data_IF_423597600752
#
_entry.id   IF_423597600752
#
_cell.length_a   1.000
_cell.length_b   1.000
_cell.length_c   1.000
_cell.angle_alpha   90.00
_cell.angle_beta   90.00
_cell.angle_gamma   90.00
#
_symmetry.space_group_name_H-M   'P 1'
#
loop_
_entity.id
_entity.type
_entity.pdbx_description
1 polymer ?
#
# COMPACT_ATOMS: atom_id res chain seq x y z
N UNK A 1 24.12 26.90 0.10
CA UNK A 1 22.95 27.06 1.04
C UNK A 1 21.99 25.82 -0.13
N UNK A 2 21.59 24.89 0.87
CA UNK A 2 21.00 23.94 1.10
C UNK A 2 19.70 24.49 0.99
N UNK A 3 18.95 24.06 -0.04
CA UNK A 3 17.52 25.04 0.21
C UNK A 3 16.49 23.98 0.32
N UNK A 4 16.31 23.77 1.76
CA UNK A 4 15.49 22.67 2.54
C UNK A 4 13.87 23.56 2.25
N UNK A 5 13.31 22.20 1.73
CA UNK A 5 12.13 22.30 0.94
C UNK A 5 10.99 22.91 2.25
N UNK A 6 10.12 23.45 2.46
CA UNK A 6 9.19 23.65 3.60
C UNK A 6 7.57 23.52 3.26
N UNK A 7 6.96 22.78 3.52
CA UNK A 7 5.31 22.74 3.81
C UNK A 7 4.88 24.23 3.74
N UNK A 8 3.80 24.18 3.09
CA UNK A 8 2.93 24.86 3.49
C UNK A 8 2.84 25.38 5.27
N UNK A 9 3.00 23.99 6.00
CA UNK A 9 2.81 24.26 7.36
C UNK A 9 3.58 25.02 8.05
N UNK A 10 5.16 23.64 7.28
CA UNK A 10 6.51 24.39 7.98
C UNK A 10 6.49 26.12 7.65
N UNK A 11 6.54 26.44 7.06
CA UNK A 11 6.36 27.68 6.44
C UNK A 11 5.94 28.82 7.59
N UNK A 12 4.52 28.49 7.84
CA UNK A 12 3.22 29.41 8.62
C UNK A 12 4.25 29.30 10.50
N UNK A 13 4.38 27.53 10.56
CA UNK A 13 5.21 27.29 11.95
C UNK A 13 6.39 27.66 12.49
N UNK A 14 7.25 27.83 11.39
CA UNK A 14 9.04 27.86 11.22
C UNK A 14 9.41 27.53 12.03
N UNK A 15 9.59 26.17 11.83
CA UNK A 15 10.07 24.82 12.84
C UNK A 15 11.30 24.73 12.98
N UNK A 16 12.51 24.57 13.79
CA UNK A 16 13.35 24.56 14.07
C UNK A 16 14.37 23.44 13.00
N UNK A 17 15.07 24.11 12.54
CA UNK A 17 15.98 22.72 11.22
C UNK A 17 15.79 21.66 12.02
N UNK A 18 16.08 21.37 13.44
CA UNK A 18 16.26 20.06 14.27
C UNK A 18 15.42 19.37 14.15
N UNK A 19 13.56 19.99 13.70
CA UNK A 19 12.83 19.31 13.74
C UNK A 19 12.22 19.10 12.38
N UNK A 20 12.95 19.54 11.54
CA UNK A 20 12.90 19.17 10.09
C UNK A 20 13.58 18.03 9.66
N UNK A 21 14.90 17.71 10.48
CA UNK A 21 15.92 16.66 10.08
C UNK A 21 15.18 15.50 10.70
N UNK A 22 14.89 15.41 11.64
CA UNK A 22 14.12 14.41 12.58
C UNK A 22 12.93 14.10 11.79
N UNK A 23 12.11 14.65 10.93
CA UNK A 23 10.87 14.68 10.38
C UNK A 23 11.45 14.06 9.23
N UNK A 24 12.26 14.58 7.88
CA UNK A 24 12.86 14.10 7.08
C UNK A 24 13.23 12.54 7.68
N UNK A 25 14.13 12.13 8.35
CA UNK A 25 14.91 11.15 8.71
C UNK A 25 13.62 10.01 8.99
N UNK A 26 12.24 10.21 9.89
CA UNK A 26 11.29 8.97 9.78
C UNK A 26 11.02 8.94 8.61
N UNK A 27 10.26 10.22 7.43
CA UNK A 27 9.67 9.77 6.42
C UNK A 27 10.49 8.93 5.34
N UNK A 28 11.83 9.42 5.40
CA UNK A 28 12.12 8.40 4.49
C UNK A 28 13.13 7.13 4.96
N UNK A 29 12.96 7.20 6.41
CA UNK A 29 13.10 5.86 6.81
C UNK A 29 12.13 5.15 7.07
N UNK A 30 11.05 5.14 6.91
CA UNK A 30 9.52 4.75 6.82
C UNK A 30 9.34 3.82 5.41
N UNK A 31 10.61 4.02 4.58
CA UNK A 31 9.95 3.29 3.16
C UNK A 31 10.91 1.94 3.35
N UNK A 32 11.91 1.81 4.22
CA UNK A 32 12.55 0.68 4.38
C UNK A 32 11.87 -0.74 4.88
N UNK A 33 11.48 -0.27 5.79
CA UNK A 33 10.20 -1.68 6.57
C UNK A 33 9.20 -1.77 5.98
N UNK A 34 8.21 -0.58 5.25
CA UNK A 34 7.41 -0.86 3.96
C UNK A 34 7.88 -1.54 2.65
N UNK A 35 9.06 -1.39 1.99
CA UNK A 35 9.94 -2.24 1.20
C UNK A 35 10.07 -4.08 2.08
N UNK A 36 10.49 -4.17 3.03
CA UNK A 36 11.01 -5.38 3.63
C UNK A 36 9.40 -5.75 3.44
N UNK A 37 8.50 -5.58 3.93
CA UNK A 37 6.93 -6.24 3.64
C UNK A 37 6.31 -6.99 3.26
N UNK A 38 6.34 -5.68 1.76
CA UNK A 38 6.59 -6.46 0.57
C UNK A 38 6.98 -7.10 0.01
N UNK A 39 8.37 -7.68 0.08
CA UNK A 39 9.30 -8.64 -0.11
C UNK A 39 8.73 -10.14 0.83
N UNK A 40 8.32 -10.03 2.20
CA UNK A 40 8.11 -10.89 2.71
C UNK A 40 6.46 -11.35 2.89
N UNK A 41 5.64 -10.31 2.53
CA UNK A 41 4.44 -11.04 1.63
C UNK A 41 4.60 -11.90 0.51
N UNK A 42 5.25 -11.09 -0.45
CA UNK A 42 5.50 -11.83 -1.84
C UNK A 42 6.32 -13.80 -1.32
N UNK A 43 6.87 -13.12 -0.41
CA UNK A 43 7.85 -14.21 -0.26
C UNK A 43 6.95 -15.32 0.67
N UNK A 44 6.22 -15.33 1.71
CA UNK A 44 5.25 -15.90 2.64
C UNK A 44 4.39 -15.93 2.02
N UNK A 45 3.75 -15.97 0.75
CA UNK A 45 2.31 -15.87 0.10
C UNK A 45 3.08 -17.57 -0.73
N UNK A 46 4.26 -17.19 -1.58
CA UNK A 46 4.95 -18.24 -2.24
C UNK A 46 5.03 -19.43 -1.15
N UNK A 47 6.11 -19.50 0.05
CA UNK A 47 5.97 -20.40 0.78
C UNK A 47 4.92 -21.07 1.13
N UNK A 48 4.24 -20.67 1.62
CA UNK A 48 2.41 -21.47 2.53
C UNK A 48 1.79 -21.78 1.21
N UNK A 49 1.79 -21.59 -0.07
CA UNK A 49 1.17 -21.35 -1.09
C UNK A 49 -0.33 -21.06 -0.73
N UNK A 50 -0.18 -19.55 -0.25
CA UNK A 50 -0.98 -18.89 -0.07
C UNK A 50 -1.33 -17.46 -0.61
N UNK A 51 -1.86 -16.28 0.02
CA UNK A 51 -2.01 -15.04 -0.15
C UNK A 51 -1.62 -14.37 0.60
N UNK A 52 -0.63 -13.41 0.92
CA UNK A 52 -0.56 -12.80 2.20
C UNK A 52 -1.45 -11.35 2.59
N UNK A 53 -1.01 -10.41 1.93
CA UNK A 53 -1.98 -9.79 1.75
C UNK A 53 -3.31 -9.67 1.25
N UNK A 54 -4.19 -9.24 2.03
CA UNK A 54 -5.72 -9.08 1.85
C UNK A 54 -6.36 -8.80 0.81
N UNK A 55 -7.50 -9.11 0.09
CA UNK A 55 -7.59 -8.60 -1.63
C UNK A 55 -7.95 -6.71 -2.22
N UNK A 56 -8.79 -6.75 -1.06
CA UNK A 56 -9.03 -5.04 -0.62
C UNK A 56 -7.91 -4.33 -0.33
N UNK A 57 -7.09 -4.39 0.40
CA UNK A 57 -5.61 -3.68 1.10
C UNK A 57 -4.51 -3.52 -0.24
N UNK A 58 -4.57 -4.53 -0.76
CA UNK A 58 -3.91 -5.10 -1.86
C UNK A 58 -4.37 -4.31 -3.07
N UNK A 59 -5.47 -3.78 -2.93
CA UNK A 59 -6.10 -3.06 -4.43
C UNK A 59 -6.08 -2.11 -3.81
N UNK A 60 -6.26 -1.51 -3.15
CA UNK A 60 -6.06 -0.21 -2.35
C UNK A 60 -4.29 0.18 -2.47
N UNK A 61 -3.46 -0.69 -2.04
CA UNK A 61 -2.11 0.06 -2.04
C UNK A 61 -1.68 0.29 -3.72
N UNK A 62 -1.92 -0.94 -4.40
CA UNK A 62 -1.25 -0.52 -5.95
C UNK A 62 -2.65 0.80 -6.39
N UNK A 63 -3.37 1.14 -5.90
CA UNK A 63 -4.38 1.85 -7.20
C UNK A 63 -3.60 3.28 -6.16
N UNK A 64 -3.55 3.41 -4.97
CA UNK A 64 -2.81 4.49 -4.40
C UNK A 64 -1.42 4.81 -4.78
N UNK A 65 -0.09 3.62 -5.19
CA UNK A 65 1.18 4.03 -5.54
C UNK A 65 0.89 4.32 -6.99
N UNK A 66 0.00 3.51 -7.88
CA UNK A 66 -0.09 3.81 -9.28
C UNK A 66 -0.26 5.47 -9.41
N UNK A 67 -1.40 5.78 -8.56
CA UNK A 67 -2.26 7.50 -8.91
C UNK A 67 -1.18 8.28 -8.08
N UNK A 68 -0.66 7.98 -7.11
CA UNK A 68 0.47 9.26 -6.67
C UNK A 68 2.04 9.12 -6.68
N UNK A 69 2.37 7.52 -7.58
CA UNK A 69 3.44 7.64 -7.67
C UNK A 69 3.72 7.83 -9.70
N UNK A 70 2.65 7.89 -9.95
CA UNK A 70 2.73 8.05 -11.68
C UNK A 70 1.54 8.61 -12.43
N UNK A 71 0.19 9.08 -11.85
CA UNK A 71 -0.54 9.99 -12.44
C UNK A 71 -0.34 11.50 -12.07
N UNK A 72 -0.43 11.31 -10.72
CA UNK A 72 -0.51 12.50 -9.55
C UNK A 72 0.79 13.04 -8.82
N UNK A 73 2.16 12.63 -8.60
CA UNK A 73 3.11 12.75 -8.02
C UNK A 73 3.19 14.06 -7.56
N UNK A 74 3.23 14.40 -6.20
CA UNK A 74 3.68 15.67 -6.05
C UNK A 74 5.32 16.14 -5.57
N UNK A 75 6.03 15.03 -5.75
CA UNK A 75 7.67 15.31 -5.54
C UNK A 75 8.40 13.89 -6.37
N UNK A 76 9.92 14.25 -6.65
CA UNK A 76 10.76 13.01 -7.34
C UNK A 76 11.10 12.49 -6.17
N UNK A 77 11.09 12.43 -5.13
CA UNK A 77 10.70 11.97 -3.84
C UNK A 77 9.58 10.51 -4.01
N UNK A 78 8.38 11.03 -4.13
CA UNK A 78 7.33 10.29 -4.29
C UNK A 78 7.60 9.06 -4.85
N UNK A 79 7.72 9.66 -6.49
CA UNK A 79 8.04 8.62 -7.56
C UNK A 79 9.10 7.87 -7.54
N UNK A 80 10.47 8.27 -6.71
CA UNK A 80 11.67 7.08 -6.38
C UNK A 80 10.92 6.10 -4.96
N UNK A 81 10.10 6.44 -4.39
CA UNK A 81 9.65 5.48 -3.41
C UNK A 81 8.35 4.67 -4.14
N UNK A 82 7.14 5.21 -4.09
CA UNK A 82 6.12 4.62 -5.04
C UNK A 82 5.95 3.67 -5.59
N UNK A 83 6.33 3.73 -6.78
CA UNK A 83 6.99 2.85 -8.15
C UNK A 83 7.64 2.10 -7.74
N UNK A 84 8.46 1.63 -7.00
CA UNK A 84 9.13 0.64 -6.73
C UNK A 84 8.09 -0.30 -5.63
N UNK A 85 7.81 0.21 -5.07
CA UNK A 85 6.44 -0.46 -4.06
C UNK A 85 5.22 -0.97 -5.32
N UNK A 86 4.93 -0.54 -6.19
CA UNK A 86 4.00 -0.62 -7.37
C UNK A 86 4.78 -1.55 -8.01
N UNK A 87 6.00 -1.78 -8.38
CA UNK A 87 6.74 -3.05 -8.90
C UNK A 87 6.72 -4.33 -8.01
N UNK A 88 6.98 -3.85 -6.43
CA UNK A 88 6.91 -4.89 -5.88
C UNK A 88 5.65 -5.76 -5.33
N UNK A 89 3.89 -5.00 -5.60
CA UNK A 89 3.10 -5.37 -5.68
C UNK A 89 2.96 -6.95 -6.61
N UNK A 90 3.47 -6.66 -8.06
CA UNK A 90 3.49 -7.82 -9.17
C UNK A 90 3.97 -9.05 -8.11
N UNK A 91 4.86 -9.70 -7.76
CA UNK A 91 5.09 -10.80 -7.18
C UNK A 91 3.98 -10.89 -6.04
N UNK A 92 2.81 -9.78 -5.31
CA UNK A 92 2.24 -10.10 -4.29
C UNK A 92 1.04 -10.83 -5.25
N UNK A 93 0.37 -9.49 -6.05
CA UNK A 93 -0.76 -10.20 -7.14
C UNK A 93 -0.16 -11.50 -8.00
N UNK A 94 0.94 -11.59 -8.27
CA UNK A 94 1.03 -12.93 -9.15
C UNK A 94 0.93 -14.65 -7.66
N UNK A 95 1.39 -13.91 -7.15
CA UNK A 95 0.68 -15.43 -6.38
C UNK A 95 -0.52 -15.56 -5.38
N UNK A 96 -0.77 -14.19 -5.05
CA UNK A 96 -2.29 -14.56 -5.19
C UNK A 96 -3.22 -14.90 -5.89
N UNK A 97 -3.05 -14.37 -7.57
CA UNK A 97 -3.64 -15.66 -8.35
C UNK A 97 -3.64 -16.76 -8.53
N UNK A 98 -2.41 -17.21 -8.03
CA UNK A 98 -1.70 -18.46 -8.05
C UNK A 98 -2.06 -19.36 -7.53
N UNK A 99 -2.09 -19.04 -5.91
CA UNK A 99 -2.52 -19.69 -4.68
C UNK A 99 -3.95 -19.28 -3.85
N UNK A 100 -4.36 -18.09 -4.55
CA UNK A 100 -5.28 -17.83 -3.45
C UNK A 100 -7.06 -18.63 -3.99
N UNK A 101 -6.92 -19.13 -5.04
CA UNK A 101 -8.01 -19.88 -5.64
C UNK A 101 -8.38 -21.46 -4.73
N UNK A 102 -7.05 -21.65 -4.18
CA UNK A 102 -7.16 -22.98 -3.32
C UNK A 102 -7.87 -22.75 -1.49
N UNK A 103 -7.57 -21.22 -1.93
CA UNK A 103 -8.21 -20.80 -0.30
C UNK A 103 -9.31 -20.39 -0.15
N UNK A 104 -9.66 -20.38 -1.71
CA UNK A 104 -11.48 -20.49 -2.09
C UNK A 104 -12.38 -21.30 -2.44
N UNK A 105 -11.87 -22.65 -1.52
CA UNK A 105 -12.90 -24.23 -1.82
C UNK A 105 -14.31 -23.37 -1.48
N UNK A 106 -14.13 -23.57 -0.73
CA UNK A 106 -15.86 -23.00 0.15
C UNK A 106 -16.45 -21.65 -0.35
N UNK A 107 -15.93 -21.16 -1.41
CA UNK A 107 -16.92 -20.05 -2.21
C UNK A 107 -16.34 -20.19 -3.91
N UNK A 108 -16.11 -21.80 -4.49
CA UNK A 108 -16.25 -21.50 -6.32
C UNK A 108 -16.52 -20.38 -6.96
N UNK A 109 -17.02 -19.49 -6.72
CA UNK A 109 -17.16 -18.56 -7.77
C UNK A 109 -16.37 -17.09 -7.31
N UNK A 110 -15.81 -16.93 -6.47
CA UNK A 110 -14.82 -16.13 -5.81
C UNK A 110 -13.27 -17.04 -6.19
N UNK A 111 -12.97 -18.21 -6.21
CA UNK A 111 -11.97 -18.83 -6.43
C UNK A 111 -11.96 -18.90 -7.87
N UNK A 112 -12.50 -18.85 -9.02
CA UNK A 112 -12.93 -18.83 -10.27
C UNK A 112 -12.44 -17.47 -10.81
N UNK A 113 -13.29 -16.48 -10.24
CA UNK A 113 -13.33 -14.86 -10.68
C UNK A 113 -12.21 -14.33 -10.30
N UNK A 114 -11.21 -15.00 -9.03
CA UNK A 114 -10.42 -13.72 -8.46
C UNK A 114 -9.26 -12.72 -9.40
N UNK A 115 -8.56 -13.53 -10.25
CA UNK A 115 -8.55 -12.56 -11.12
C UNK A 115 -9.48 -11.15 -11.84
N UNK A 116 -10.68 -11.55 -11.98
CA UNK A 116 -11.83 -10.34 -12.15
C UNK A 116 -12.14 -9.74 -11.03
N UNK A 117 -12.15 -10.19 -9.99
CA UNK A 117 -12.11 -9.63 -8.98
C UNK A 117 -11.03 -8.54 -8.29
N UNK A 118 -9.93 -9.01 -8.49
CA UNK A 118 -9.00 -8.09 -8.11
C UNK A 118 -8.82 -6.98 -9.49
N UNK A 119 -9.34 -7.11 -10.53
CA UNK A 119 -9.43 -6.25 -11.93
C UNK A 119 -9.71 -5.37 -11.45
N UNK A 120 -11.20 -5.76 -10.68
CA UNK A 120 -12.36 -4.81 -10.63
C UNK A 120 -12.07 -4.09 -9.67
N UNK A 121 -11.98 -4.50 -8.55
CA UNK A 121 -11.14 -4.35 -6.99
C UNK A 121 -10.18 -2.92 -7.44
N UNK A 122 -9.22 -3.11 -8.40
CA UNK A 122 -8.09 -2.45 -8.30
C UNK A 122 -8.78 -0.82 -9.17
N UNK A 123 -9.84 -1.27 -10.40
CA UNK A 123 -10.12 -0.28 -11.05
C UNK A 123 -10.79 0.61 -10.41
N UNK A 124 -12.09 -0.01 -9.11
CA UNK A 124 -12.87 0.58 -8.41
C UNK A 124 -12.18 1.63 -7.61
N UNK A 125 -11.17 1.66 -6.60
CA UNK A 125 -9.81 2.06 -5.70
C UNK A 125 -9.29 2.73 -6.84
N UNK A 126 -8.89 2.78 -7.91
CA UNK A 126 -8.34 3.69 -8.89
C UNK A 126 -9.32 5.21 -8.65
N UNK A 127 -10.54 4.91 -9.15
CA UNK A 127 -11.48 5.92 -9.12
C UNK A 127 -11.84 6.18 -8.00
N UNK A 128 -11.92 5.54 -6.55
CA UNK A 128 -11.90 6.25 -5.47
C UNK A 128 -10.40 7.33 -5.31
N UNK A 129 -9.54 6.62 -5.53
CA UNK A 129 -8.11 7.58 -4.99
C UNK A 129 -8.23 8.63 -6.15
N UNK A 130 -8.74 8.83 -6.98
CA UNK A 130 -8.89 9.94 -7.95
C UNK A 130 -9.64 10.82 -7.95
N UNK A 131 -10.88 10.37 -7.41
CA UNK A 131 -12.20 10.89 -6.96
C UNK A 131 -11.78 12.04 -5.51
N UNK A 132 -10.82 11.27 -4.58
CA UNK A 132 -10.61 12.00 -3.63
C UNK A 132 -9.63 12.91 -3.57
N UNK A 133 -8.50 12.72 -4.69
CA UNK A 133 -7.44 13.36 -5.15
C UNK A 133 -8.17 14.78 -5.58
N UNK A 134 -9.38 14.72 -6.41
CA UNK A 134 -9.50 15.58 -6.76
C UNK A 134 -10.68 16.46 -5.55
N UNK A 135 -10.87 15.94 -4.41
CA UNK A 135 -11.78 16.71 -3.58
C UNK A 135 -10.47 17.31 -2.72
N UNK A 136 -9.29 17.11 -2.73
CA UNK A 136 -8.42 17.75 -2.16
C UNK A 136 -8.27 19.05 -2.66
N UNK A 137 -8.07 19.78 -1.61
CA UNK A 137 -7.56 21.27 -1.65
C UNK A 137 -6.25 21.32 -2.07
N UNK A 138 -5.57 21.13 -1.46
CA UNK A 138 -4.23 21.29 -0.99
C UNK A 138 -3.22 19.63 -1.57
N UNK A 139 -2.72 19.86 -2.37
CA UNK A 139 -1.68 18.51 -3.61
C UNK A 139 -1.08 17.38 -2.51
N UNK A 140 -1.02 18.34 -1.42
CA UNK A 140 -0.06 16.81 -0.23
C UNK A 140 -1.06 16.48 0.35
N UNK A 141 -2.59 16.68 0.88
CA UNK A 141 -3.42 15.92 0.95
C UNK A 141 -4.34 14.55 0.32
N UNK A 142 -3.57 14.52 -0.93
CA UNK A 142 -4.76 13.14 -1.32
C UNK A 142 -3.59 11.95 -0.69
N UNK A 143 -1.97 11.80 -0.91
CA UNK A 143 -1.36 10.94 -0.88
C UNK A 143 -1.35 10.83 0.70
N UNK A 144 -1.01 11.40 1.71
CA UNK A 144 -0.75 11.18 2.78
C UNK A 144 -2.34 11.12 4.09
N UNK A 145 -3.49 11.36 3.38
CA UNK A 145 -4.88 10.95 3.96
C UNK A 145 -5.30 9.68 3.23
N UNK A 146 -5.10 9.19 2.10
CA UNK A 146 -5.27 8.17 1.75
C UNK A 146 -4.46 6.73 2.05
N UNK A 147 -3.34 7.42 2.30
CA UNK A 147 -1.82 6.32 2.95
C UNK A 147 -2.28 5.96 4.25
N UNK A 148 -2.89 6.54 5.36
CA UNK A 148 -3.50 6.37 6.71
C UNK A 148 -4.95 5.07 6.52
N UNK A 149 -5.94 5.58 5.39
CA UNK A 149 -7.08 4.23 4.79
C UNK A 149 -6.24 3.29 4.54
N UNK A 150 -5.20 3.33 3.49
CA UNK A 150 -4.63 2.33 3.00
C UNK A 150 -4.12 1.42 4.43
N UNK A 151 -2.93 1.98 5.21
CA UNK A 151 -2.99 1.72 6.13
C UNK A 151 -3.87 1.10 7.36
N UNK A 152 -5.01 1.03 7.47
CA UNK A 152 -5.48 1.01 8.33
C UNK A 152 -6.65 -0.51 7.36
N UNK A 153 -6.97 -0.49 6.49
CA UNK A 153 -7.17 -1.43 5.63
C UNK A 153 -6.39 -2.99 5.74
N UNK A 154 -4.78 -2.71 5.67
CA UNK A 154 -4.37 -3.40 5.77
C UNK A 154 -3.95 -4.30 7.25
N UNK A 155 -4.07 -3.43 8.20
CA UNK A 155 -4.35 -3.48 9.37
C UNK A 155 -5.51 -4.33 10.05
N UNK A 156 -6.83 -3.58 9.85
CA UNK A 156 -8.33 -4.59 9.99
C UNK A 156 -8.16 -5.87 8.77
N UNK A 157 -7.65 -5.69 7.74
CA UNK A 157 -7.73 -6.72 6.79
C UNK A 157 -7.02 -8.06 6.92
N UNK A 158 -6.17 -7.77 7.96
CA UNK A 158 -4.83 -8.59 8.16
C UNK A 158 -5.23 -9.38 9.16
N UNK A 159 -5.53 -8.80 10.25
CA UNK A 159 -6.46 -9.24 11.25
C UNK A 159 -7.83 -10.01 10.85
N UNK A 160 -8.70 -9.87 10.20
CA UNK A 160 -10.03 -10.38 9.79
C UNK A 160 -9.09 -11.53 9.23
N UNK A 161 -8.52 -11.35 8.50
CA UNK A 161 -7.70 -12.75 7.20
C UNK A 161 -7.25 -13.50 8.02
N UNK A 162 -6.78 -13.71 9.54
CA UNK A 162 -6.26 -14.34 10.28
C UNK A 162 -7.61 -14.63 11.29
N UNK A 163 -8.47 -14.29 11.37
CA UNK A 163 -9.56 -14.60 12.56
C UNK A 163 -10.75 -15.67 11.63
N UNK A 164 -10.99 -15.39 9.80
CA UNK A 164 -11.88 -15.48 9.34
C UNK A 164 -11.44 -17.16 8.66
N UNK A 165 -9.87 -17.84 8.78
CA UNK A 165 -9.38 -18.74 8.09
C UNK A 165 -9.38 -19.35 9.11
N UNK A 166 -8.76 -19.07 10.71
CA UNK A 166 -8.44 -19.67 11.36
C UNK A 166 -6.36 -20.43 11.45
N UNK A 167 -5.67 -20.11 10.39
CA UNK A 167 -4.28 -19.99 9.86
C UNK A 167 -3.87 -19.35 9.48
N UNK A 168 -2.45 -18.91 10.20
CA UNK A 168 -1.35 -18.12 9.64
C UNK A 168 -0.99 -17.78 8.40
N UNK A 169 -1.16 -18.52 7.83
CA UNK A 169 -0.26 -19.00 5.91
C UNK A 169 -0.30 -17.85 5.37
N UNK A 170 0.49 -17.48 4.44
CA UNK A 170 0.70 -16.01 3.69
C UNK A 170 0.97 -14.97 5.18
N UNK A 171 0.95 -14.74 6.16
CA UNK A 171 1.58 -14.15 7.47
C UNK A 171 2.60 -14.74 7.87
N UNK A 172 3.74 -13.51 8.55
CA UNK A 172 4.81 -14.10 9.68
C UNK A 172 4.75 -12.43 10.01
N UNK A 173 5.82 -12.83 11.52
CA UNK A 173 6.02 -12.08 12.51
C UNK A 173 6.80 -10.86 11.31
N UNK A 174 8.11 -11.10 10.81
CA UNK A 174 8.53 -9.92 10.12
C UNK A 174 7.37 -8.98 9.26
N UNK A 175 5.98 -9.64 8.72
CA UNK A 175 5.38 -8.97 7.96
C UNK A 175 4.95 -7.64 8.71
N UNK A 176 4.95 -7.94 10.35
CA UNK A 176 4.02 -7.14 11.22
C UNK A 176 5.20 -6.09 12.04
#
# INVERSE_FOLDING_TARGET
MVRVYLSPVDKINKPSLRYLQVQDFFVLGSGIPWTIAYILYARQANIDKSYGMPLIPLCANIAWEFIYGVIHPNSLGQVISFVPWLIADVPIVYWTLKHGPSKWEQAPLVADNLGLILAVGIAMMLAMHLAFRRSCKNIEDGPFWSAWVCQLLISCGSVMHLMCRNETSGHSWGIW
#
